data_IF_359981001600
#
_entry.id   IF_359981001600
#
_cell.length_a   1.000
_cell.length_b   1.000
_cell.length_c   1.000
_cell.angle_alpha   90.00
_cell.angle_beta   90.00
_cell.angle_gamma   90.00
#
_symmetry.space_group_name_H-M   'P 1'
#
loop_
_entity.id
_entity.type
_entity.pdbx_description
1 polymer ?
#
# COMPACT_ATOMS: atom_id res chain seq x y z
N UNK A 1 0.59 -13.19 -1.66
CA UNK A 1 0.45 -12.99 0.35
C UNK A 1 -0.87 -12.67 0.76
N UNK A 2 -1.36 -10.87 0.60
CA UNK A 2 -2.54 -10.95 0.90
C UNK A 2 -3.59 -11.59 1.42
N UNK A 3 -3.95 -12.59 0.38
CA UNK A 3 -5.34 -13.28 0.44
C UNK A 3 -4.73 -14.50 1.71
N UNK A 4 -2.95 -14.93 1.10
CA UNK A 4 -2.66 -16.00 2.48
C UNK A 4 -2.64 -15.10 3.84
N UNK A 5 -2.21 -13.92 3.91
CA UNK A 5 -2.47 -13.14 5.35
C UNK A 5 -4.04 -12.98 6.05
N UNK A 6 -5.14 -13.65 5.06
CA UNK A 6 -6.55 -13.59 6.00
C UNK A 6 -7.30 -12.57 5.15
N UNK A 7 -6.44 -11.36 4.54
CA UNK A 7 -7.53 -10.47 3.66
C UNK A 7 -8.81 -10.90 2.90
N UNK A 8 -10.09 -10.94 2.94
CA UNK A 8 -10.72 -11.89 2.26
C UNK A 8 -11.11 -10.76 0.69
N UNK A 9 -11.57 -10.92 -0.01
CA UNK A 9 -12.41 -10.41 -1.33
C UNK A 9 -11.42 -9.41 -1.82
N UNK A 10 -9.90 -9.82 -2.40
CA UNK A 10 -8.82 -8.81 -2.75
C UNK A 10 -8.96 -9.29 -3.92
N UNK A 11 -9.56 -8.41 -5.08
CA UNK A 11 -9.90 -8.63 -6.15
C UNK A 11 -8.19 -8.51 -7.09
N UNK A 12 -7.63 -7.36 -7.04
CA UNK A 12 -6.37 -6.97 -7.89
C UNK A 12 -4.97 -6.60 -6.61
N UNK A 13 -4.02 -6.49 -7.28
CA UNK A 13 -2.92 -6.30 -6.80
C UNK A 13 -1.77 -5.42 -7.31
N UNK A 14 -1.69 -3.98 -7.68
CA UNK A 14 -0.47 -4.15 -8.49
C UNK A 14 0.78 -2.81 -7.75
N UNK A 15 2.09 -3.26 -8.44
CA UNK A 15 3.07 -2.69 -7.82
C UNK A 15 3.64 -1.66 -8.72
N UNK A 16 3.11 0.09 -9.14
CA UNK A 16 3.24 1.00 -9.69
C UNK A 16 4.61 1.06 -9.98
N UNK A 17 5.22 1.19 -11.47
CA UNK A 17 6.16 1.31 -11.92
C UNK A 17 6.74 2.71 -11.66
N UNK A 18 5.63 3.58 -11.69
CA UNK A 18 5.89 5.07 -10.58
C UNK A 18 6.99 5.50 -9.40
N UNK A 19 6.39 4.08 -9.09
CA UNK A 19 7.21 3.48 -7.99
C UNK A 19 8.44 2.88 -7.74
N UNK A 20 9.13 2.57 -8.77
CA UNK A 20 9.93 1.38 -9.24
C UNK A 20 9.90 0.18 -8.94
N UNK A 21 8.12 -0.32 -9.13
CA UNK A 21 7.55 -1.47 -8.98
C UNK A 21 7.51 -2.04 -7.52
N UNK A 22 7.69 -1.32 -6.52
CA UNK A 22 8.05 -1.85 -5.49
C UNK A 22 7.40 -0.34 -4.20
N UNK A 23 7.79 0.86 -4.16
CA UNK A 23 7.64 2.19 -3.36
C UNK A 23 5.92 2.13 -3.20
N UNK A 24 5.33 2.76 -4.50
CA UNK A 24 4.44 3.01 -4.85
C UNK A 24 3.01 1.45 -4.88
N UNK A 25 2.23 0.88 -3.72
CA UNK A 25 1.20 -0.66 -4.32
C UNK A 25 -0.06 -0.23 -4.14
N UNK A 26 -1.10 -0.26 -4.98
CA UNK A 26 -1.92 -0.27 -4.61
C UNK A 26 -2.70 -1.88 -4.47
N UNK A 27 -3.85 -1.94 -3.51
CA UNK A 27 -4.67 -3.56 -3.97
C UNK A 27 -6.67 -2.76 -4.14
N UNK A 28 -6.87 -3.13 -5.09
CA UNK A 28 -8.42 -3.28 -5.19
C UNK A 28 -8.77 -4.52 -4.34
N UNK A 29 -10.07 -4.14 -3.32
CA UNK A 29 -10.95 -4.86 -2.50
C UNK A 29 -12.07 -4.85 -2.71
N UNK A 30 -12.99 -6.15 -2.48
CA UNK A 30 -14.53 -5.65 -2.41
C UNK A 30 -14.47 -5.60 -0.41
N UNK A 31 -15.38 -4.42 -0.67
CA UNK A 31 -15.70 -4.05 0.94
C UNK A 31 -16.66 -5.06 1.41
N UNK A 32 -16.43 -5.08 2.51
CA UNK A 32 -17.03 -6.77 3.35
C UNK A 32 -17.54 -6.06 4.77
N UNK A 33 -16.37 -5.33 5.54
CA UNK A 33 -17.11 -5.08 6.87
C UNK A 33 -16.24 -3.62 7.30
N UNK A 34 -16.99 -3.19 8.18
CA UNK A 34 -16.18 -1.30 8.69
C UNK A 34 -14.39 -1.87 9.00
N UNK A 35 -13.52 -1.22 8.63
CA UNK A 35 -12.13 -1.42 8.42
C UNK A 35 -11.18 -2.62 7.76
N UNK A 36 -11.91 -3.19 6.42
CA UNK A 36 -11.41 -3.58 6.14
C UNK A 36 -10.53 -3.62 5.10
N UNK A 37 -10.57 -1.78 4.54
CA UNK A 37 -9.81 -0.98 3.71
C UNK A 37 -8.38 -0.75 4.41
N UNK A 38 -8.76 -0.50 5.88
CA UNK A 38 -7.34 -0.32 6.78
C UNK A 38 -6.70 -1.80 6.70
N UNK A 39 -7.52 -2.80 7.11
CA UNK A 39 -6.85 -4.19 7.28
C UNK A 39 -6.04 -4.08 5.92
N UNK A 40 -6.76 -4.23 4.85
CA UNK A 40 -5.82 -4.56 3.30
C UNK A 40 -4.82 -4.03 3.54
N UNK A 41 -4.70 -2.81 3.76
CA UNK A 41 -3.73 -1.63 3.30
C UNK A 41 -2.52 -1.58 4.06
N UNK A 42 -2.77 -1.95 5.96
CA UNK A 42 -1.54 -2.46 6.94
C UNK A 42 -0.69 -3.57 6.11
N UNK A 43 -1.38 -4.47 5.48
CA UNK A 43 -1.09 -6.18 5.54
C UNK A 43 -0.60 -5.99 4.18
N UNK A 44 -1.08 -5.00 3.18
CA UNK A 44 -0.26 -4.76 2.05
C UNK A 44 1.06 -4.28 2.25
N UNK A 45 1.11 -3.39 2.93
CA UNK A 45 2.48 -2.39 3.48
C UNK A 45 3.62 -3.25 4.44
N UNK A 46 2.94 -4.57 4.66
CA UNK A 46 3.40 -5.75 5.69
C UNK A 46 3.58 -7.06 5.65
N UNK A 47 3.29 -7.49 4.23
CA UNK A 47 3.40 -8.94 3.57
C UNK A 47 4.12 -8.79 2.29
N UNK A 48 4.69 -10.27 2.20
CA UNK A 48 5.89 -10.34 1.51
C UNK A 48 6.68 -9.40 0.55
N UNK A 49 6.36 -9.41 -0.92
CA UNK A 49 7.08 -8.07 -1.56
C UNK A 49 6.69 -6.90 -1.29
N UNK A 50 5.13 -6.72 -1.45
CA UNK A 50 4.55 -5.86 -0.63
C UNK A 50 5.35 -4.82 0.85
N UNK A 51 5.99 -5.70 1.50
CA UNK A 51 7.14 -4.98 2.38
C UNK A 51 8.11 -4.34 2.51
N UNK A 52 8.79 -4.46 1.04
CA UNK A 52 9.88 -4.42 0.69
C UNK A 52 9.74 -2.95 0.41
N UNK A 53 10.50 -1.53 0.67
CA UNK A 53 10.31 -0.62 0.03
C UNK A 53 8.83 0.20 0.03
N UNK A 54 7.75 -0.07 0.47
CA UNK A 54 6.57 0.71 0.39
C UNK A 54 6.68 1.39 1.25
N UNK A 55 6.53 2.94 0.41
CA UNK A 55 6.12 3.95 0.73
C UNK A 55 4.66 4.38 1.01
N UNK A 56 4.07 4.16 -0.26
CA UNK A 56 2.25 4.27 -0.23
C UNK A 56 2.10 3.07 -0.39
N UNK A 57 0.70 2.71 -0.24
CA UNK A 57 0.03 1.71 -0.17
C UNK A 57 -1.32 2.14 -0.22
N UNK A 58 -2.20 2.17 -1.17
CA UNK A 58 -3.31 2.63 -1.48
C UNK A 58 -4.14 1.37 -1.63
N UNK A 59 -5.76 1.54 -1.02
CA UNK A 59 -6.39 0.90 -1.29
C UNK A 59 -7.69 1.18 -1.98
N UNK A 60 -8.40 0.65 -3.36
CA UNK A 60 -9.29 0.98 -3.97
C UNK A 60 -10.67 -0.28 -3.79
N UNK A 61 -11.39 0.20 -4.31
CA UNK A 61 -12.78 -0.49 -4.07
C UNK A 61 -12.41 -1.48 -5.75
N UNK A 62 -13.76 -2.56 -6.01
CA UNK A 62 -13.42 -3.54 -6.99
C UNK A 62 -13.77 -2.84 -7.84
N UNK A 63 -14.70 -1.61 -8.31
CA UNK A 63 -14.53 -0.73 -9.24
C UNK A 63 -13.68 0.25 -10.02
N UNK A 64 -12.34 0.18 -9.46
CA UNK A 64 -10.99 0.97 -9.54
C UNK A 64 -10.32 -0.06 -10.38
N UNK A 65 -9.53 0.17 -11.36
CA UNK A 65 -8.20 -0.74 -12.02
C UNK A 65 -7.13 -0.06 -11.18
N UNK A 66 -6.75 -1.17 -10.14
CA UNK A 66 -5.50 -0.64 -9.54
C UNK A 66 -4.33 -0.70 -10.69
N UNK A 67 -4.00 -1.20 -11.66
CA UNK A 67 -3.08 -0.61 -12.47
C UNK A 67 -3.32 0.65 -13.44
N UNK A 68 -4.17 1.11 -13.20
CA UNK A 68 -5.07 2.64 -13.97
C UNK A 68 -4.16 3.81 -12.87
N UNK A 69 -3.41 4.62 -13.19
CA UNK A 69 -3.05 5.59 -12.17
C UNK A 69 -4.33 6.46 -12.24
N UNK A 70 -4.74 6.66 -13.33
CA UNK A 70 -5.37 8.28 -13.17
C UNK A 70 -6.65 7.39 -12.22
N UNK A 71 -7.40 5.97 -12.48
CA UNK A 71 -8.42 5.97 -11.37
C UNK A 71 -7.68 6.02 -10.39
N UNK A 72 -6.66 5.42 -9.67
CA UNK A 72 -6.47 5.16 -8.20
C UNK A 72 -6.50 6.71 -7.60
N UNK A 73 -5.60 7.40 -8.32
CA UNK A 73 -5.31 8.90 -7.67
C UNK A 73 -6.86 10.24 -8.09
N UNK A 74 -7.95 9.42 -8.79
CA UNK A 74 -9.32 10.06 -9.05
C UNK A 74 -10.07 9.60 -7.28
N UNK A 75 -9.59 7.82 -6.90
CA UNK A 75 -10.35 7.46 -6.04
C UNK A 75 -9.74 7.57 -4.80
N UNK A 76 -8.75 8.56 -4.65
CA UNK A 76 -7.66 8.80 -3.76
C UNK A 76 -8.65 10.32 -3.78
N UNK A 77 -8.53 11.18 -4.56
CA UNK A 77 -8.95 12.62 -4.35
C UNK A 77 -10.47 12.75 -4.15
N UNK A 78 -11.33 11.72 -3.95
CA UNK A 78 -12.71 12.11 -4.27
C UNK A 78 -13.25 10.47 -3.35
N UNK A 79 -12.91 9.93 -3.02
CA UNK A 79 -13.29 8.96 -1.85
C UNK A 79 -12.91 8.91 -0.10
N UNK A 80 -11.54 9.51 0.15
CA UNK A 80 -10.90 9.68 0.94
C UNK A 80 -10.72 10.95 1.31
N UNK A 81 -10.85 11.01 3.24
CA UNK A 81 -10.13 12.54 3.92
C UNK A 81 -9.06 11.90 4.77
N UNK A 82 -8.17 12.82 4.34
CA UNK A 82 -6.76 12.81 4.64
C UNK A 82 -6.41 12.47 6.15
N UNK A 83 -7.21 13.16 6.93
CA UNK A 83 -7.62 13.32 8.21
C UNK A 83 -8.14 12.30 8.90
N UNK A 84 -8.23 11.06 8.53
CA UNK A 84 -8.96 10.26 8.83
C UNK A 84 -8.96 9.00 8.18
N UNK A 85 -8.56 8.54 6.90
CA UNK A 85 -8.14 7.61 5.84
C UNK A 85 -6.95 7.20 5.73
N UNK A 86 -5.50 8.01 6.33
CA UNK A 86 -4.58 8.17 6.13
C UNK A 86 -3.91 7.57 7.68
N UNK A 87 -3.14 6.06 7.45
CA UNK A 87 -2.58 5.72 8.12
C UNK A 87 -0.60 6.09 8.47
N UNK A 88 -0.28 6.31 9.04
CA UNK A 88 0.88 6.54 9.20
C UNK A 88 1.88 5.10 9.82
N UNK A 89 2.28 4.26 9.01
CA UNK A 89 3.23 2.98 9.57
C UNK A 89 4.68 3.41 9.44
N UNK A 90 5.23 3.45 10.65
CA UNK A 90 6.47 4.29 11.36
C UNK A 90 7.98 2.72 11.27
N UNK A 91 8.52 2.59 10.91
CA UNK A 91 10.03 1.66 10.41
C UNK A 91 9.44 0.33 10.40
N UNK A 92 8.88 0.37 8.72
CA UNK A 92 8.51 -0.47 7.94
C UNK A 92 10.04 -0.81 7.18
N UNK A 93 10.34 -2.02 6.72
CA UNK A 93 10.98 -2.06 5.63
C UNK A 93 11.55 -1.84 4.87
N UNK A 94 13.01 -1.36 5.31
CA UNK A 94 13.21 -0.55 4.17
C UNK A 94 14.59 -1.09 3.02
N UNK A 95 15.61 -0.39 2.33
CA UNK A 95 16.29 -0.90 1.84
C UNK A 95 17.66 -0.30 2.30
N UNK A 96 18.92 -0.67 1.32
CA UNK A 96 20.64 0.38 1.24
C UNK A 96 19.98 0.91 -0.25
N UNK A 97 19.10 0.01 -1.37
CA UNK A 97 18.85 0.48 -2.15
C UNK A 97 17.91 1.94 -2.34
N UNK A 98 17.47 2.22 -1.02
CA UNK A 98 16.65 2.96 -0.68
C UNK A 98 16.82 4.71 -1.57
N UNK A 99 16.57 5.44 -2.47
CA UNK A 99 17.18 6.92 -2.74
C UNK A 99 17.17 7.33 -1.13
N UNK A 100 16.03 7.53 -0.34
CA UNK A 100 16.09 8.30 0.54
C UNK A 100 16.80 7.71 2.08
N UNK A 101 17.75 6.45 1.60
CA UNK A 101 18.55 5.65 2.60
C UNK A 101 18.98 6.45 3.78
N UNK A 102 20.02 7.50 2.98
CA UNK A 102 20.91 8.85 4.08
C UNK A 102 19.59 9.71 4.76
N UNK A 103 18.79 9.57 4.44
CA UNK A 103 17.98 10.26 5.22
C UNK A 103 17.27 9.49 6.40
N UNK A 104 16.99 7.87 6.84
CA UNK A 104 16.87 7.54 7.59
C UNK A 104 17.58 8.39 8.62
N UNK A 105 17.03 8.28 9.64
CA UNK A 105 17.77 8.63 11.20
C UNK A 105 17.79 7.12 11.90
N UNK A 106 17.77 5.89 11.68
CA UNK A 106 17.57 4.81 12.14
C UNK A 106 18.61 3.78 11.09
N UNK A 107 19.40 3.24 11.37
CA UNK A 107 20.59 2.48 11.09
C UNK A 107 19.45 1.15 11.51
N UNK A 108 19.56 0.26 10.85
CA UNK A 108 19.62 -1.42 11.03
C UNK A 108 20.54 -2.09 11.52
N UNK A 109 20.65 -2.06 12.80
CA UNK A 109 21.61 -2.92 13.65
C UNK A 109 22.11 -3.94 12.63
N UNK A 110 23.41 -4.28 12.57
CA UNK A 110 23.68 -5.49 11.76
C UNK A 110 23.68 -6.69 12.17
#
# INVERSE_FOLDING_TARGET
ALVASGVPDVQAVWAHEIGGARMFNVVSIKQRYAGHARQAGHILNQCGVGAYMSRYSVVVDEDIDPSNLQEVIWAVATRSDPATSIDIIQRGMGSKNDPMYVAYPFNAAL
#
